data_IF_569316245477
#
_entry.id   IF_569316245477
#
_cell.length_a   1.000
_cell.length_b   1.000
_cell.length_c   1.000
_cell.angle_alpha   90.00
_cell.angle_beta   90.00
_cell.angle_gamma   90.00
#
_symmetry.space_group_name_H-M   'P 1'
#
loop_
_entity.id
_entity.type
_entity.pdbx_description
1 polymer ?
#
# COMPACT_ATOMS: atom_id res chain seq x y z
N UNK A 1 -21.14 42.87 -8.92
CA UNK A 1 -22.43 41.41 -9.45
C UNK A 1 -22.25 40.56 -10.72
N UNK A 2 -21.99 41.90 -11.55
CA UNK A 2 -21.37 41.28 -12.84
C UNK A 2 -20.08 40.11 -12.80
N UNK A 3 -19.29 41.01 -11.91
CA UNK A 3 -18.43 40.65 -11.98
C UNK A 3 -17.68 39.21 -10.89
N UNK A 4 -18.87 39.04 -10.09
CA UNK A 4 -19.00 37.91 -9.17
C UNK A 4 -19.57 36.80 -10.00
N UNK A 5 -20.34 36.97 -10.98
CA UNK A 5 -20.69 35.72 -11.78
C UNK A 5 -19.83 35.62 -12.69
N UNK A 6 -18.95 36.41 -12.89
CA UNK A 6 -17.43 36.25 -13.59
C UNK A 6 -16.65 35.61 -13.09
N UNK A 7 -16.26 35.49 -11.76
CA UNK A 7 -15.26 35.21 -11.01
C UNK A 7 -16.05 33.35 -10.68
N UNK A 8 -17.10 33.56 -10.22
CA UNK A 8 -17.52 32.10 -10.37
C UNK A 8 -17.32 31.28 -11.11
N UNK A 9 -17.71 31.51 -12.66
CA UNK A 9 -17.46 31.15 -14.08
C UNK A 9 -16.19 30.21 -13.92
N UNK A 10 -15.28 31.35 -13.53
CA UNK A 10 -13.64 31.09 -14.11
C UNK A 10 -13.44 30.10 -12.66
N UNK A 11 -13.42 30.20 -11.66
CA UNK A 11 -13.22 29.10 -10.67
C UNK A 11 -14.39 27.51 -10.78
N UNK A 12 -15.14 27.57 -11.88
CA UNK A 12 -15.99 26.30 -11.99
C UNK A 12 -15.18 25.67 -13.38
N UNK A 13 -15.11 26.25 -14.09
CA UNK A 13 -13.96 26.07 -15.45
C UNK A 13 -13.03 25.56 -15.00
N UNK A 14 -11.72 26.25 -14.12
CA UNK A 14 -10.83 25.61 -13.60
C UNK A 14 -11.08 24.53 -12.67
N UNK A 15 -11.86 24.05 -11.87
CA UNK A 15 -12.78 22.97 -11.14
C UNK A 15 -12.70 21.62 -11.94
N UNK A 16 -13.44 22.24 -13.07
CA UNK A 16 -13.76 21.06 -14.12
C UNK A 16 -12.88 20.23 -14.67
N UNK A 17 -11.55 21.75 -15.16
CA UNK A 17 -10.63 20.69 -15.41
C UNK A 17 -9.71 19.94 -14.47
N UNK A 18 -9.29 20.63 -13.43
CA UNK A 18 -9.37 19.80 -12.74
C UNK A 18 -9.69 18.39 -12.41
N UNK A 19 -11.10 18.15 -12.63
CA UNK A 19 -11.78 17.18 -12.46
C UNK A 19 -11.10 16.14 -13.17
N UNK A 20 -11.37 17.00 -14.49
CA UNK A 20 -10.64 15.87 -15.35
C UNK A 20 -9.34 15.49 -15.26
N UNK A 21 -8.23 16.30 -15.15
CA UNK A 21 -6.97 15.49 -14.60
C UNK A 21 -6.73 14.32 -13.77
N UNK A 22 -7.72 14.67 -12.49
CA UNK A 22 -7.72 13.96 -11.43
C UNK A 22 -8.52 12.27 -12.36
N UNK A 23 -9.52 12.52 -13.18
CA UNK A 23 -9.94 11.44 -13.55
C UNK A 23 -8.68 10.71 -14.56
N UNK A 24 -7.99 11.28 -15.45
CA UNK A 24 -7.09 10.73 -15.54
C UNK A 24 -5.90 10.36 -15.13
N UNK A 25 -5.56 10.92 -13.59
CA UNK A 25 -4.70 10.04 -12.95
C UNK A 25 -5.54 8.82 -12.56
N UNK A 26 -7.15 9.06 -11.93
CA UNK A 26 -7.76 7.73 -11.62
C UNK A 26 -7.20 6.43 -12.20
N UNK A 27 -7.68 6.57 -13.97
CA UNK A 27 -7.27 5.29 -14.89
C UNK A 27 -6.19 5.54 -14.76
N UNK A 28 -4.83 6.12 -15.13
CA UNK A 28 -3.91 5.47 -14.92
C UNK A 28 -3.55 4.62 -13.44
N UNK A 29 -3.57 5.34 -12.44
CA UNK A 29 -3.52 4.79 -11.50
C UNK A 29 -4.36 3.08 -11.06
N UNK A 30 -5.54 3.04 -11.83
CA UNK A 30 -6.45 1.60 -11.63
C UNK A 30 -5.49 0.68 -12.77
N UNK A 31 -5.22 1.19 -13.92
CA UNK A 31 -4.52 0.80 -14.81
C UNK A 31 -3.00 -0.36 -14.25
N UNK A 32 -2.30 0.29 -13.51
CA UNK A 32 -1.19 0.06 -13.32
C UNK A 32 -1.62 -0.78 -11.98
N UNK A 33 -2.88 -0.97 -11.04
CA UNK A 33 -3.33 -1.31 -10.23
C UNK A 33 -3.45 -3.27 -10.59
N UNK A 34 -4.21 -3.01 -12.01
CA UNK A 34 -4.39 -4.37 -12.22
C UNK A 34 -3.34 -4.98 -12.85
N UNK A 35 -2.54 -4.12 -13.62
CA UNK A 35 -1.40 -5.05 -14.46
C UNK A 35 -0.57 -5.51 -13.20
N UNK A 36 -0.29 -4.69 -11.66
CA UNK A 36 0.87 -5.45 -11.15
C UNK A 36 -0.04 -6.09 -10.04
N UNK A 37 -1.50 -6.50 -10.13
CA UNK A 37 -2.49 -7.20 -9.33
C UNK A 37 -2.27 -8.89 -9.92
N UNK A 38 -2.61 -8.58 -11.30
CA UNK A 38 -2.04 -9.59 -12.17
C UNK A 38 -1.16 -10.20 -12.05
N UNK A 39 -0.05 -9.60 -12.30
CA UNK A 39 1.30 -9.92 -12.33
C UNK A 39 1.58 -10.62 -10.88
N UNK A 40 1.07 -10.04 -9.81
CA UNK A 40 1.03 -10.23 -8.54
C UNK A 40 0.71 -12.03 -8.31
N UNK A 41 -0.86 -12.60 -8.72
CA UNK A 41 -1.80 -13.22 -8.68
C UNK A 41 -0.81 -14.16 -9.73
N UNK A 42 -0.25 -14.16 -10.90
CA UNK A 42 0.53 -15.07 -11.29
C UNK A 42 1.56 -15.70 -10.65
N UNK A 43 2.36 -14.64 -10.14
CA UNK A 43 3.73 -15.03 -9.41
C UNK A 43 3.37 -16.25 -8.42
N UNK A 44 2.31 -15.31 -7.56
CA UNK A 44 1.31 -16.36 -6.66
C UNK A 44 1.26 -18.12 -6.79
N UNK A 45 0.53 -18.37 -8.05
CA UNK A 45 0.05 -19.21 -8.93
C UNK A 45 1.30 -20.06 -8.86
N UNK A 46 2.48 -19.57 -9.61
CA UNK A 46 3.65 -20.12 -9.92
C UNK A 46 4.08 -20.88 -9.00
N UNK A 47 4.03 -19.98 -7.58
CA UNK A 47 4.89 -20.61 -6.30
C UNK A 47 4.24 -21.54 -6.11
N UNK A 48 2.24 -21.81 -6.10
CA UNK A 48 1.74 -22.29 -5.17
C UNK A 48 1.98 -23.63 -6.18
N UNK A 49 1.68 -23.82 -7.78
CA UNK A 49 2.34 -25.02 -8.55
C UNK A 49 3.67 -25.85 -7.96
N UNK A 50 4.83 -24.78 -7.68
CA UNK A 50 6.44 -25.06 -7.44
C UNK A 50 6.26 -26.06 -6.27
N UNK A 51 5.68 -25.44 -5.47
CA UNK A 51 5.62 -25.93 -3.85
C UNK A 51 5.09 -27.03 -3.71
N UNK A 52 3.76 -27.08 -4.22
CA UNK A 52 2.45 -28.18 -3.73
C UNK A 52 1.34 -27.16 -3.72
N UNK A 53 0.01 -27.86 -3.26
CA UNK A 53 -0.46 -27.01 -2.81
C UNK A 53 -0.65 -26.85 -1.43
N UNK A 54 -0.29 -27.73 -0.27
CA UNK A 54 -0.54 -27.71 0.94
C UNK A 54 1.09 -27.23 1.62
N UNK A 55 1.63 -26.22 0.99
CA UNK A 55 2.61 -25.15 1.25
C UNK A 55 2.35 -24.01 0.92
N UNK A 56 1.40 -23.38 0.65
CA UNK A 56 0.65 -22.10 0.03
C UNK A 56 -0.33 -22.28 0.62
N UNK A 57 -1.45 -22.03 1.85
CA UNK A 57 -2.32 -22.17 2.15
C UNK A 57 -2.95 -21.66 3.35
N UNK A 58 -4.42 -21.35 3.79
CA UNK A 58 -4.44 -20.60 4.83
C UNK A 58 -3.99 -21.48 6.00
N UNK A 59 -3.50 -22.75 5.68
CA UNK A 59 -3.13 -23.56 7.58
C UNK A 59 -2.06 -23.03 7.86
N UNK A 60 -0.87 -22.29 6.76
CA UNK A 60 -0.11 -21.58 7.40
C UNK A 60 -0.13 -20.02 8.54
N UNK A 61 -0.89 -19.23 8.08
CA UNK A 61 -1.51 -18.59 8.70
C UNK A 61 -1.84 -18.57 9.76
N UNK A 62 -1.13 -17.97 11.21
CA UNK A 62 -0.91 -18.15 12.67
C UNK A 62 -2.39 -17.58 12.93
N UNK A 63 -3.22 -19.14 13.72
CA UNK A 63 -4.63 -18.93 14.68
C UNK A 63 -4.52 -18.08 16.06
N UNK A 64 -5.77 -17.95 16.44
CA UNK A 64 -5.59 -17.55 17.43
C UNK A 64 -4.86 -17.92 18.88
N UNK A 65 -4.57 -19.43 18.95
CA UNK A 65 -3.18 -19.83 19.87
C UNK A 65 -2.40 -19.36 19.71
N UNK A 66 -1.77 -18.88 18.29
CA UNK A 66 -0.38 -17.88 18.01
C UNK A 66 -0.03 -16.24 18.99
N UNK A 67 1.05 -16.32 18.81
CA UNK A 67 1.23 -15.03 19.20
C UNK A 67 0.82 -13.76 18.96
N UNK A 68 0.14 -12.99 19.40
CA UNK A 68 -0.06 -11.78 18.56
C UNK A 68 0.63 -10.74 17.65
N UNK A 69 0.13 -10.76 16.44
CA UNK A 69 0.11 -10.47 15.14
C UNK A 69 0.46 -8.76 15.12
N UNK A 70 1.65 -8.12 15.11
CA UNK A 70 1.46 -6.30 14.62
C UNK A 70 1.39 -6.40 13.19
N UNK A 71 0.56 -6.06 12.63
CA UNK A 71 0.32 -5.63 11.54
C UNK A 71 1.88 -4.46 10.78
N UNK A 72 2.47 -5.39 9.71
CA UNK A 72 3.47 -4.92 9.00
C UNK A 72 3.45 -3.16 8.36
N UNK A 73 2.06 -2.99 7.94
CA UNK A 73 1.44 -2.10 6.89
C UNK A 73 0.52 -1.69 7.74
N UNK A 74 0.38 -0.12 8.27
CA UNK A 74 -0.79 0.44 8.60
C UNK A 74 -1.36 1.91 7.58
N UNK A 75 -2.49 2.23 7.38
CA UNK A 75 -3.27 3.39 6.89
C UNK A 75 -3.81 3.86 7.90
N UNK A 76 -2.72 5.54 7.93
CA UNK A 76 -3.73 6.84 8.88
C UNK A 76 -4.82 7.39 8.20
N UNK A 77 -5.63 8.06 8.63
CA UNK A 77 -6.53 9.41 7.71
C UNK A 77 -6.02 10.31 8.30
N UNK A 78 -5.70 11.03 7.32
CA UNK A 78 -5.70 12.69 7.85
C UNK A 78 -6.55 13.60 6.78
N UNK A 79 -6.64 14.87 7.37
CA UNK A 79 -7.80 16.02 6.55
C UNK A 79 -6.66 16.76 6.22
N UNK A 80 -7.07 17.13 4.35
CA UNK A 80 -5.88 18.39 3.84
C UNK A 80 -6.50 19.03 3.01
N UNK A 81 -6.82 20.45 3.48
CA UNK A 81 -6.99 21.50 2.98
C UNK A 81 -6.27 21.79 1.62
N UNK A 82 -7.04 21.98 0.29
CA UNK A 82 -6.39 22.70 -0.80
C UNK A 82 -6.95 23.08 -1.40
N UNK A 83 -6.45 24.24 -2.20
CA UNK A 83 -7.61 25.37 -2.39
C UNK A 83 -8.93 25.52 -2.37
N UNK A 84 -9.18 26.01 -1.06
CA UNK A 84 -10.21 25.95 -0.20
C UNK A 84 -11.20 24.92 -0.09
N UNK A 85 -11.30 23.66 -0.34
CA UNK A 85 -11.51 22.64 0.05
C UNK A 85 -11.17 21.35 0.90
N UNK A 86 -11.94 20.42 1.52
CA UNK A 86 -10.75 19.56 2.35
C UNK A 86 -11.60 18.35 1.45
N UNK A 87 -10.60 17.38 1.97
CA UNK A 87 -10.32 16.05 1.74
C UNK A 87 -10.04 14.97 2.26
N UNK A 88 -10.00 13.63 2.35
CA UNK A 88 -9.35 13.14 2.92
C UNK A 88 -8.19 12.45 2.31
N UNK A 89 -7.09 12.25 2.93
CA UNK A 89 -6.42 11.61 2.61
C UNK A 89 -5.63 10.24 3.26
N UNK A 90 -5.31 9.39 3.21
CA UNK A 90 -4.54 7.88 2.96
C UNK A 90 -2.77 8.18 3.22
N UNK A 91 -2.53 8.16 4.49
CA UNK A 91 -0.96 7.56 4.48
C UNK A 91 -0.74 6.53 5.18
N UNK A 92 -0.20 5.25 4.05
CA UNK A 92 0.76 4.73 4.35
C UNK A 92 1.58 4.29 5.11
N UNK A 93 2.05 3.34 6.41
CA UNK A 93 3.18 3.99 7.28
C UNK A 93 3.38 2.30 6.91
N UNK A 94 4.85 1.52 6.43
CA UNK A 94 5.14 0.57 7.07
C UNK A 94 6.07 0.45 7.96
N UNK A 95 5.45 -0.14 8.99
CA UNK A 95 6.77 -0.67 10.48
C UNK A 95 7.94 -1.55 9.77
N UNK A 96 8.62 -0.85 9.72
CA UNK A 96 10.27 -1.44 9.52
C UNK A 96 10.58 -1.47 11.20
N UNK A 97 10.85 -2.37 11.56
CA UNK A 97 11.51 -2.96 12.67
C UNK A 97 13.17 -2.32 12.60
N UNK A 98 13.82 -2.54 11.45
CA UNK A 98 15.07 -2.34 11.18
C UNK A 98 15.82 -0.34 11.46
N UNK A 99 14.59 0.48 11.73
CA UNK A 99 14.42 1.88 11.95
C UNK A 99 15.01 2.20 13.59
N UNK A 100 15.33 1.00 14.50
CA UNK A 100 15.72 1.59 15.31
C UNK A 100 17.31 1.18 15.68
N UNK A 101 18.28 1.16 14.75
CA UNK A 101 19.50 0.63 14.67
C UNK A 101 20.21 1.53 13.26
N UNK A 102 20.46 2.44 13.67
CA UNK A 102 21.47 3.31 12.52
C UNK A 102 21.70 4.72 12.85
N UNK A 103 22.57 4.52 13.80
CA UNK A 103 23.99 5.31 13.98
C UNK A 103 24.77 5.13 12.98
N UNK A 104 25.54 5.75 12.02
CA UNK A 104 26.41 5.54 10.96
C UNK A 104 27.71 4.35 11.11
N UNK A 105 27.89 3.51 10.22
CA UNK A 105 28.79 3.50 9.35
C UNK A 105 28.94 2.78 8.52
N UNK A 106 29.80 3.75 7.13
CA UNK A 106 30.40 2.82 5.80
C UNK A 106 31.07 1.46 5.70
N UNK A 107 30.85 0.75 4.51
CA UNK A 107 32.11 -0.10 3.79
C UNK A 107 32.62 -0.78 4.92
N UNK A 108 32.83 -2.62 4.10
CA UNK A 108 33.34 -3.74 4.14
C UNK A 108 33.48 -4.67 3.77
N UNK A 109 33.75 -4.95 2.26
CA UNK A 109 33.64 -6.25 1.48
C UNK A 109 34.32 -7.29 2.37
N UNK A 110 33.79 -8.31 2.38
CA UNK A 110 34.10 -9.71 2.79
C UNK A 110 33.46 -10.80 1.95
N UNK A 111 34.22 -10.89 0.73
CA UNK A 111 34.29 -12.00 0.18
C UNK A 111 34.23 -13.56 0.46
N UNK A 112 33.59 -14.92 -0.65
CA UNK A 112 33.02 -15.71 -0.83
C UNK A 112 34.53 -16.30 0.07
N UNK A 113 33.95 -17.13 1.47
CA UNK A 113 34.44 -18.80 1.53
C UNK A 113 34.18 -19.88 0.84
N UNK A 114 34.27 -20.58 0.06
CA UNK A 114 34.26 -21.83 -0.29
C UNK A 114 35.29 -22.73 0.88
N UNK A 115 34.96 -23.51 1.48
CA UNK A 115 35.68 -24.73 1.95
C UNK A 115 34.87 -25.82 1.84
N UNK A 116 35.51 -26.68 0.07
CA UNK A 116 35.33 -28.22 0.30
C UNK A 116 35.70 -28.91 1.08
N UNK A 117 35.16 -30.34 1.93
CA UNK A 117 34.95 -31.72 1.97
C UNK A 117 35.04 -32.26 2.79
N UNK A 118 34.49 -33.56 2.50
CA UNK A 118 34.10 -34.77 3.00
C UNK A 118 32.83 -35.22 4.06
N UNK A 119 31.97 -35.51 3.85
CA UNK A 119 31.40 -36.33 3.97
C UNK A 119 31.21 -37.67 5.47
N UNK A 120 29.96 -37.80 6.00
CA UNK A 120 29.53 -38.91 6.14
C UNK A 120 28.20 -39.18 6.54
N UNK A 121 26.88 -39.80 6.65
CA UNK A 121 25.68 -40.13 6.83
C UNK A 121 25.33 -39.77 7.74
N UNK A 122 24.23 -39.03 8.35
CA UNK A 122 23.28 -40.62 9.69
C UNK A 122 22.03 -39.83 10.03
N UNK A 123 20.66 -40.04 9.06
CA UNK A 123 19.28 -40.53 9.98
C UNK A 123 18.75 -38.69 10.94
N UNK A 124 17.60 -38.12 10.91
CA UNK A 124 17.42 -37.07 11.14
C UNK A 124 16.76 -36.97 12.60
N UNK A 125 17.07 -35.75 13.47
CA UNK A 125 15.70 -35.72 14.43
C UNK A 125 15.88 -33.92 14.61
N UNK A 126 14.41 -33.57 13.95
CA UNK A 126 14.05 -32.55 14.85
C UNK A 126 14.20 -31.92 15.99
N UNK A 127 14.64 -30.70 16.11
CA UNK A 127 14.41 -29.55 17.03
C UNK A 127 14.92 -28.89 16.94
N UNK A 128 14.25 -27.41 16.66
CA UNK A 128 14.51 -25.99 17.52
C UNK A 128 15.63 -25.43 17.57
N UNK A 129 15.58 -24.23 16.44
CA UNK A 129 16.05 -23.16 17.04
C UNK A 129 15.03 -22.09 17.11
N UNK A 130 14.31 -21.75 18.16
CA UNK A 130 13.87 -20.49 18.28
C UNK A 130 15.15 -19.82 19.07
N UNK A 131 15.34 -18.80 18.41
CA UNK A 131 15.99 -18.07 19.38
C UNK A 131 15.47 -17.13 20.10
N UNK A 132 15.45 -17.85 21.71
CA UNK A 132 14.73 -16.84 22.36
C UNK A 132 15.66 -15.70 23.12
N UNK A 133 15.07 -14.52 23.02
CA UNK A 133 15.84 -13.53 23.48
C UNK A 133 14.52 -13.19 24.38
N UNK A 134 14.58 -12.72 25.34
CA UNK A 134 13.71 -12.83 26.61
C UNK A 134 14.54 -11.15 27.15
N UNK A 135 13.52 -9.99 26.81
CA UNK A 135 13.12 -9.36 27.32
C UNK A 135 12.00 -8.16 26.97
N UNK A 136 10.78 -8.00 27.91
CA UNK A 136 9.79 -7.14 26.84
C UNK A 136 8.97 -7.52 25.95
N UNK A 137 8.05 -8.44 26.05
CA UNK A 137 6.40 -8.82 26.07
C UNK A 137 6.06 -8.53 24.56
N UNK A 138 7.18 -8.65 23.34
CA UNK A 138 6.99 -7.74 22.20
C UNK A 138 7.62 -9.49 21.47
N UNK A 139 7.22 -10.50 20.92
CA UNK A 139 8.16 -11.26 19.81
C UNK A 139 8.45 -10.75 18.96
N UNK A 140 9.07 -10.42 18.20
CA UNK A 140 10.15 -9.81 17.00
C UNK A 140 9.06 -10.13 15.51
N UNK A 141 8.22 -9.49 15.27
CA UNK A 141 7.12 -10.10 14.50
C UNK A 141 8.35 -10.50 12.98
N UNK A 142 7.60 -12.11 12.99
CA UNK A 142 8.65 -12.62 11.84
C UNK A 142 7.89 -12.60 11.01
N UNK A 143 9.09 -12.15 9.91
CA UNK A 143 8.79 -12.19 8.03
C UNK A 143 7.53 -12.23 7.96
N UNK A 144 6.22 -12.32 7.63
CA UNK A 144 5.04 -13.33 7.71
C UNK A 144 5.34 -13.86 6.02
N UNK A 145 6.59 -13.31 5.21
CA UNK A 145 6.65 -14.41 4.13
C UNK A 145 7.28 -15.88 4.77
N UNK A 146 7.73 -16.15 5.65
CA UNK A 146 8.27 -17.42 6.68
C UNK A 146 7.28 -18.30 7.09
N UNK A 147 6.33 -17.74 7.41
CA UNK A 147 5.06 -18.54 7.54
C UNK A 147 4.97 -20.04 6.83
N UNK A 148 5.26 -19.26 5.27
CA UNK A 148 5.51 -20.64 4.29
C UNK A 148 6.73 -21.69 4.14
N UNK A 149 7.55 -21.35 4.88
CA UNK A 149 8.36 -22.15 5.54
C UNK A 149 10.21 -21.05 4.91
N UNK A 150 11.21 -21.59 5.21
CA UNK A 150 12.31 -20.97 5.19
C UNK A 150 13.11 -21.35 4.22
N UNK A 151 12.71 -21.60 3.36
CA UNK A 151 12.93 -21.61 1.51
C UNK A 151 12.00 -21.27 0.60
N UNK A 152 11.46 -20.08 1.17
CA UNK A 152 10.90 -19.43 0.41
C UNK A 152 11.16 -18.68 -1.45
N UNK A 153 10.55 -19.66 -2.61
CA UNK A 153 10.36 -19.69 -3.62
C UNK A 153 10.77 -18.32 -4.32
N UNK A 154 11.24 -17.70 -5.25
CA UNK A 154 11.14 -16.31 -5.85
C UNK A 154 9.89 -15.97 -6.40
N UNK A 155 9.05 -16.81 -7.23
CA UNK A 155 8.25 -16.21 -7.32
C UNK A 155 6.95 -16.03 -6.36
N UNK A 156 7.05 -16.24 -5.16
CA UNK A 156 6.47 -16.25 -3.79
C UNK A 156 6.97 -14.74 -3.53
N UNK A 157 8.29 -14.78 -3.33
CA UNK A 157 8.72 -13.53 -3.01
C UNK A 157 8.76 -12.34 -4.18
N UNK A 158 8.25 -12.51 -5.36
CA UNK A 158 8.12 -11.12 -6.20
C UNK A 158 6.42 -11.24 -6.53
N UNK A 159 5.52 -12.34 -5.83
CA UNK A 159 3.96 -11.97 -5.28
C UNK A 159 4.27 -10.79 -4.27
N UNK A 160 4.51 -11.69 -3.03
CA UNK A 160 4.21 -10.35 -2.29
C UNK A 160 5.17 -8.91 -2.37
N UNK A 161 5.96 -9.01 -3.36
CA UNK A 161 6.56 -7.75 -3.97
C UNK A 161 5.07 -6.89 -4.55
N UNK A 162 5.05 -7.81 -5.70
CA UNK A 162 3.83 -7.25 -5.99
C UNK A 162 2.51 -6.99 -5.84
N UNK A 163 1.98 -7.56 -4.98
CA UNK A 163 0.88 -7.02 -3.64
C UNK A 163 1.02 -5.60 -2.71
N UNK A 164 2.38 -5.85 -2.52
CA UNK A 164 3.10 -4.36 -1.65
C UNK A 164 2.88 -3.38 -2.74
N UNK A 165 3.27 -3.41 -3.55
CA UNK A 165 2.97 -1.93 -4.82
C UNK A 165 1.77 -1.80 -5.05
N UNK A 166 0.87 -3.18 -4.92
CA UNK A 166 -0.97 -2.83 -5.21
C UNK A 166 -1.24 -1.99 -4.07
N UNK A 167 -0.74 -2.40 -3.07
CA UNK A 167 -1.16 -1.96 -1.78
C UNK A 167 -0.97 0.01 -1.79
N UNK A 168 0.14 0.13 -2.48
CA UNK A 168 0.37 1.49 -2.42
C UNK A 168 -0.30 2.13 -3.23
N UNK A 169 -0.25 1.70 -4.66
CA UNK A 169 -1.32 1.81 -5.56
C UNK A 169 -3.22 2.12 -5.05
N UNK A 170 -3.51 0.97 -4.73
CA UNK A 170 -5.10 1.29 -3.39
C UNK A 170 -4.87 2.90 -2.65
N UNK A 171 -3.87 2.79 -1.99
CA UNK A 171 -4.18 4.15 -1.01
C UNK A 171 -4.25 5.31 -1.93
N UNK A 172 -3.09 5.24 -3.38
CA UNK A 172 -3.40 6.46 -3.88
C UNK A 172 -4.51 6.37 -4.80
N UNK A 173 -4.91 5.48 -5.14
CA UNK A 173 -6.67 5.53 -5.86
C UNK A 173 -7.64 6.05 -5.08
N UNK A 174 -7.38 5.42 -3.40
CA UNK A 174 -8.59 6.26 -2.32
C UNK A 174 -7.99 7.52 -2.46
N UNK A 175 -7.00 7.99 -2.46
CA UNK A 175 -6.68 9.68 -2.26
C UNK A 175 -7.54 10.27 -3.68
N UNK A 176 -7.26 9.77 -4.59
CA UNK A 176 -7.23 10.53 -6.11
C UNK A 176 -9.34 10.63 -5.74
N UNK A 177 -9.60 9.54 -5.65
CA UNK A 177 -11.08 9.60 -5.65
C UNK A 177 -11.91 10.37 -4.16
N UNK A 178 -10.74 10.15 -2.92
CA UNK A 178 -11.42 11.00 -2.39
C UNK A 178 -11.69 12.71 -2.34
N UNK A 179 -10.62 13.36 -3.10
CA UNK A 179 -10.22 14.66 -3.67
C UNK A 179 -10.91 14.29 -4.37
N UNK A 180 -11.16 13.76 -6.35
CA UNK A 180 -12.41 14.10 -6.99
C UNK A 180 -13.87 13.97 -6.52
N UNK A 181 -13.57 13.37 -5.63
CA UNK A 181 -15.38 13.51 -4.62
C UNK A 181 -15.52 15.07 -4.12
N UNK A 182 -14.46 15.60 -3.09
CA UNK A 182 -14.33 16.90 -3.01
C UNK A 182 -14.74 17.92 -4.24
N UNK A 183 -14.18 17.33 -4.62
CA UNK A 183 -14.04 18.65 -6.16
C UNK A 183 -15.31 18.76 -6.55
N UNK A 184 -15.93 17.46 -6.99
CA UNK A 184 -17.33 17.42 -7.74
C UNK A 184 -18.30 17.84 -6.59
N UNK A 185 -18.81 17.96 -5.60
CA UNK A 185 -19.40 18.40 -4.42
C UNK A 185 -19.28 19.88 -4.26
N UNK A 186 -17.95 20.46 -4.85
CA UNK A 186 -17.72 22.06 -4.77
C UNK A 186 -18.10 22.50 -6.03
N UNK A 187 -17.81 21.87 -7.40
CA UNK A 187 -18.72 22.31 -8.49
C UNK A 187 -20.33 22.14 -8.17
N UNK A 188 -20.69 21.24 -7.77
CA UNK A 188 -22.04 21.64 -7.50
C UNK A 188 -22.59 22.81 -5.84
N UNK A 189 -21.57 22.91 -5.76
CA UNK A 189 -22.64 24.07 -4.76
C UNK A 189 -22.05 25.54 -5.39
N UNK A 190 -21.26 25.75 -6.34
CA UNK A 190 -20.51 26.79 -7.15
C UNK A 190 -21.90 26.97 -8.47
N UNK A 191 -22.42 25.78 -8.87
CA UNK A 191 -23.32 25.83 -9.66
C UNK A 191 -24.47 26.39 -9.16
N UNK A 192 -25.18 25.66 -8.15
CA UNK A 192 -26.06 26.16 -7.36
C UNK A 192 -26.03 27.70 -7.17
N UNK A 193 -25.26 28.15 -6.46
CA UNK A 193 -24.99 29.45 -6.61
C UNK A 193 -24.95 30.47 -7.41
N UNK A 194 -24.52 29.79 -8.86
CA UNK A 194 -24.10 30.53 -9.99
C UNK A 194 -25.74 30.69 -10.62
N UNK A 195 -26.75 29.50 -10.51
CA UNK A 195 -27.82 29.74 -11.03
C UNK A 195 -28.53 30.67 -10.04
N UNK A 196 -28.60 30.34 -8.37
CA UNK A 196 -28.93 31.95 -7.81
C UNK A 196 -28.56 33.10 -8.23
N UNK A 197 -28.10 33.50 -8.36
CA UNK A 197 -27.33 34.96 -8.67
C UNK A 197 -27.73 35.35 -10.02
N UNK A 198 -28.00 34.76 -10.76
CA UNK A 198 -28.92 35.12 -12.45
C UNK A 198 -29.95 34.78 -12.17
N UNK A 199 -31.07 33.73 -11.33
CA UNK A 199 -32.55 34.02 -10.93
C UNK A 199 -32.82 36.19 -10.52
N UNK A 200 -31.66 35.75 -9.62
CA UNK A 200 -31.29 37.50 -8.42
C UNK A 200 -31.19 38.76 -10.04
N UNK A 201 -30.61 38.62 -10.59
CA UNK A 201 -30.33 39.14 -11.31
C UNK A 201 -31.62 39.60 -12.59
N UNK A 202 -32.34 38.20 -13.00
CA UNK A 202 -33.89 38.38 -13.79
C UNK A 202 -35.16 38.90 -13.20
N UNK A 203 -35.06 39.22 -11.75
CA UNK A 203 -36.01 40.06 -10.99
C UNK A 203 -35.42 41.59 -10.87
N UNK A 204 -34.78 41.93 -11.02
CA UNK A 204 -34.35 43.30 -10.95
C UNK A 204 -34.35 43.73 -12.51
#
# INVERSE_FOLDING_TARGET
>A
MSDDILEVCKELDYLMIHALDLMEEQIKCKLKLQETMKSGCLNLAKARYIMGHNNISSLQLPTEDSAEIAAQRTVASSVETKKNFEYMVFKLHTINLAKMSSGEQEEGNSIRRRASKDGSESKGKEDLNCKKIEDNGLVIATDPIKWFGYLVPQNLRQAQKGFHAALELVVQSANIQSELEATHKRCDKLLKLKTALIAIKSEV
#
